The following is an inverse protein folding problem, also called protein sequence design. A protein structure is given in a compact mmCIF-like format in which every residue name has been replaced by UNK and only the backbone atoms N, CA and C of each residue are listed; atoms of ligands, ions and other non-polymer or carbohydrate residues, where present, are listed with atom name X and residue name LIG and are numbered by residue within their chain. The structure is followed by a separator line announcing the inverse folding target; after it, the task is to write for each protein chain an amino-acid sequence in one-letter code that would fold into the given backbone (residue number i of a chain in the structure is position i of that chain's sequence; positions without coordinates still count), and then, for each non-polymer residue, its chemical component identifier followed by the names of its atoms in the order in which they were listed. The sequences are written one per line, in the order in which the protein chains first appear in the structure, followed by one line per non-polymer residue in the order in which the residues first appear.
data_IF_225369452205
#
_entry.id   IF_225369452205
#
_cell.length_a   1.000
_cell.length_b   1.000
_cell.length_c   1.000
_cell.angle_alpha   90.00
_cell.angle_beta   90.00
_cell.angle_gamma   90.00
#
_symmetry.space_group_name_H-M   'P 1'
#
loop_
_entity.id
_entity.type
_entity.pdbx_description
1 polymer ?
#
# COMPACT_ATOMS: atom_id res chain seq x y z
N UNK A 1 -20.97 -62.40 -15.23
CA UNK A 1 -21.43 -61.72 -16.94
C UNK A 1 -22.32 -60.54 -16.68
N UNK A 2 -21.88 -59.25 -16.60
CA UNK A 2 -22.73 -58.06 -16.29
C UNK A 2 -23.57 -57.73 -17.92
N UNK A 3 -24.58 -58.09 -18.31
CA UNK A 3 -24.39 -57.16 -19.51
C UNK A 3 -24.65 -55.91 -19.61
N UNK A 4 -23.89 -55.27 -20.34
CA UNK A 4 -24.10 -53.54 -20.43
C UNK A 4 -25.38 -53.31 -21.31
N UNK A 5 -26.03 -52.02 -20.39
CA UNK A 5 -27.28 -51.63 -21.42
C UNK A 5 -27.13 -51.07 -22.35
N UNK A 6 -27.73 -51.92 -23.12
CA UNK A 6 -28.21 -51.70 -24.86
C UNK A 6 -29.16 -50.51 -24.76
N UNK A 7 -28.88 -49.03 -24.92
CA UNK A 7 -29.69 -48.18 -24.77
C UNK A 7 -30.24 -47.92 -26.03
N UNK A 8 -31.28 -47.35 -26.35
CA UNK A 8 -31.67 -47.22 -27.91
C UNK A 8 -32.08 -46.22 -27.76
N UNK A 9 -31.19 -45.58 -29.47
CA UNK A 9 -31.35 -44.24 -30.08
C UNK A 9 -32.07 -42.89 -29.52
N UNK A 10 -32.76 -43.23 -29.06
CA UNK A 10 -33.74 -41.94 -28.40
C UNK A 10 -32.93 -41.46 -26.89
N UNK A 11 -32.85 -42.72 -26.45
CA UNK A 11 -31.84 -43.12 -25.13
C UNK A 11 -30.48 -41.74 -25.12
N UNK A 12 -29.77 -42.30 -26.35
CA UNK A 12 -28.53 -41.29 -26.80
C UNK A 12 -28.69 -39.98 -26.80
N UNK A 13 -29.71 -39.57 -27.50
CA UNK A 13 -30.00 -37.96 -28.19
C UNK A 13 -30.54 -37.07 -26.66
N UNK A 14 -31.15 -38.07 -25.60
CA UNK A 14 -31.41 -37.32 -24.31
C UNK A 14 -29.80 -37.26 -23.53
N UNK A 15 -29.15 -38.21 -23.04
CA UNK A 15 -27.74 -38.60 -22.74
C UNK A 15 -27.11 -37.40 -22.80
N UNK A 16 -26.84 -37.01 -24.50
CA UNK A 16 -25.85 -36.11 -25.13
C UNK A 16 -26.23 -34.83 -24.93
N UNK A 17 -28.47 -34.81 -24.57
CA UNK A 17 -28.23 -33.31 -24.39
C UNK A 17 -28.11 -32.42 -22.46
N UNK A 18 -28.34 -33.85 -21.63
CA UNK A 18 -27.93 -33.39 -20.42
C UNK A 18 -26.54 -33.18 -20.49
N UNK A 19 -25.58 -34.22 -21.07
CA UNK A 19 -23.79 -33.72 -20.73
C UNK A 19 -23.71 -32.27 -21.36
N UNK A 20 -24.49 -31.68 -22.66
CA UNK A 20 -23.87 -30.43 -23.44
C UNK A 20 -24.33 -29.42 -22.44
N UNK A 21 -25.72 -29.53 -21.39
CA UNK A 21 -26.27 -28.38 -20.27
C UNK A 21 -25.24 -28.71 -19.18
N UNK A 22 -24.44 -29.21 -19.57
CA UNK A 22 -23.34 -29.24 -18.14
C UNK A 22 -22.76 -28.99 -18.31
N UNK A 23 -21.85 -29.17 -19.57
CA UNK A 23 -20.80 -28.18 -20.03
C UNK A 23 -20.84 -27.28 -20.32
N UNK A 24 -21.38 -26.81 -21.09
CA UNK A 24 -21.72 -25.46 -21.39
C UNK A 24 -22.12 -24.31 -20.38
N UNK A 25 -22.58 -24.92 -19.38
CA UNK A 25 -22.99 -24.42 -17.93
C UNK A 25 -21.62 -24.15 -17.25
N UNK A 26 -20.75 -25.11 -17.27
CA UNK A 26 -19.43 -25.19 -16.69
C UNK A 26 -18.45 -24.14 -17.31
N UNK A 27 -18.06 -24.33 -18.47
CA UNK A 27 -17.63 -22.90 -19.35
C UNK A 27 -17.81 -21.98 -19.33
N UNK A 28 -19.27 -21.33 -19.34
CA UNK A 28 -19.55 -20.25 -19.13
C UNK A 28 -19.37 -19.89 -17.18
N UNK A 29 -19.52 -20.36 -16.47
CA UNK A 29 -19.02 -20.46 -15.32
C UNK A 29 -17.65 -19.80 -15.16
N UNK A 30 -16.93 -20.88 -15.33
CA UNK A 30 -15.53 -20.55 -15.81
C UNK A 30 -15.31 -19.42 -15.78
N UNK A 31 -15.65 -19.26 -17.52
CA UNK A 31 -15.71 -17.85 -18.17
C UNK A 31 -15.73 -16.51 -16.97
N UNK A 32 -17.01 -16.21 -16.10
CA UNK A 32 -17.04 -15.75 -15.54
C UNK A 32 -16.23 -15.24 -13.90
N UNK A 33 -16.03 -16.58 -14.17
CA UNK A 33 -14.82 -16.86 -12.56
C UNK A 33 -13.52 -15.74 -12.91
N UNK A 34 -13.45 -16.48 -14.33
CA UNK A 34 -11.49 -15.21 -14.58
C UNK A 34 -12.28 -14.11 -15.02
N UNK A 35 -12.73 -13.48 -15.54
CA UNK A 35 -12.88 -12.27 -15.30
C UNK A 35 -13.22 -11.55 -14.27
N UNK A 36 -13.84 -12.06 -13.06
CA UNK A 36 -13.88 -11.82 -11.82
C UNK A 36 -12.63 -11.41 -10.91
N UNK A 37 -11.91 -12.78 -11.18
CA UNK A 37 -10.88 -12.73 -10.54
C UNK A 37 -9.88 -11.68 -11.71
N UNK A 38 -9.82 -11.42 -12.93
CA UNK A 38 -8.52 -10.55 -13.71
C UNK A 38 -9.01 -9.35 -13.42
N UNK A 39 -10.36 -8.20 -12.46
CA UNK A 39 -10.21 -7.45 -12.14
C UNK A 39 -10.24 -7.33 -10.64
N UNK A 40 -9.98 -8.32 -9.91
CA UNK A 40 -9.61 -8.24 -8.42
C UNK A 40 -7.69 -8.24 -8.26
N UNK A 41 -7.01 -9.08 -9.50
CA UNK A 41 -5.89 -8.65 -10.03
C UNK A 41 -5.29 -6.93 -10.61
N UNK A 42 -6.15 -7.09 -11.14
CA UNK A 42 -5.75 -5.20 -12.32
C UNK A 42 -6.22 -4.46 -10.91
N UNK A 43 -7.05 -4.57 -9.86
CA UNK A 43 -7.36 -3.82 -8.80
C UNK A 43 -6.18 -3.46 -7.82
N UNK A 44 -5.60 -4.83 -7.50
CA UNK A 44 -4.60 -4.62 -6.59
C UNK A 44 -3.52 -3.87 -7.04
N UNK A 45 -2.93 -4.32 -8.61
CA UNK A 45 -1.68 -3.75 -9.28
C UNK A 45 -2.02 -2.16 -9.10
N UNK A 46 -3.19 -2.10 -9.79
CA UNK A 46 -3.53 -0.05 -9.29
C UNK A 46 -3.01 -0.08 -7.96
N UNK A 47 -3.65 0.01 -6.74
CA UNK A 47 -3.30 0.07 -5.48
C UNK A 47 -1.59 -0.32 -5.26
N UNK A 48 -0.85 -1.01 -5.85
CA UNK A 48 0.62 -0.70 -5.61
C UNK A 48 1.14 0.08 -6.41
N UNK A 49 0.50 0.65 -7.54
CA UNK A 49 0.65 2.11 -8.41
C UNK A 49 -0.41 3.12 -7.62
N UNK A 50 -0.62 3.10 -6.55
CA UNK A 50 -1.32 4.31 -5.42
C UNK A 50 0.02 5.32 -6.14
N UNK A 51 -0.50 6.95 -6.23
CA UNK A 51 0.46 7.73 -6.46
C UNK A 51 1.37 7.94 -5.16
N UNK A 52 2.58 7.92 -5.73
CA UNK A 52 3.81 7.85 -4.76
C UNK A 52 3.43 9.07 -4.10
N UNK A 53 3.37 10.32 -4.80
CA UNK A 53 3.17 11.72 -4.26
C UNK A 53 1.70 11.48 -2.78
N UNK A 54 0.52 10.65 -3.14
CA UNK A 54 -0.21 10.64 -2.21
C UNK A 54 -0.19 9.94 -1.33
N UNK A 55 0.70 9.02 -1.49
CA UNK A 55 1.59 8.27 -0.02
C UNK A 55 2.29 8.95 0.98
N UNK A 56 3.32 9.65 0.12
CA UNK A 56 4.39 10.10 1.22
C UNK A 56 3.35 11.35 1.39
N UNK A 57 2.66 12.25 0.80
CA UNK A 57 1.75 13.12 2.03
C UNK A 57 0.81 12.47 2.90
N UNK A 58 0.72 11.36 2.62
CA UNK A 58 -0.01 10.87 4.17
C UNK A 58 1.28 10.63 5.42
N UNK A 59 2.32 9.82 4.69
CA UNK A 59 3.83 9.24 5.22
C UNK A 59 4.09 10.87 6.34
N UNK A 60 3.80 11.78 5.30
CA UNK A 60 4.95 13.13 6.12
C UNK A 60 3.79 13.85 7.38
N UNK A 61 2.06 13.54 7.04
CA UNK A 61 1.18 14.01 7.67
C UNK A 61 1.13 13.31 9.52
N UNK A 62 1.85 12.10 8.84
CA UNK A 62 1.29 11.51 10.13
C UNK A 62 2.64 11.30 11.04
N UNK A 63 4.06 11.30 10.37
CA UNK A 63 5.33 11.76 11.02
C UNK A 63 4.91 13.33 11.97
N UNK A 64 4.59 14.16 11.29
CA UNK A 64 4.46 15.58 11.68
C UNK A 64 3.36 15.16 12.44
N UNK A 65 2.59 14.82 13.08
CA UNK A 65 2.17 14.44 14.19
C UNK A 65 2.14 14.43 15.32
N UNK A 66 3.12 12.53 14.58
CA UNK A 66 3.96 12.44 16.10
C UNK A 66 4.82 13.10 16.37
N UNK A 67 6.06 13.82 15.52
CA UNK A 67 6.40 15.12 15.91
C UNK A 67 6.06 16.12 17.07
N UNK A 68 4.44 16.43 17.15
CA UNK A 68 3.50 17.25 17.88
C UNK A 68 2.80 16.77 18.89
N UNK A 69 2.93 15.24 19.36
CA UNK A 69 2.91 14.68 19.94
C UNK A 69 3.80 14.21 21.51
N UNK A 70 5.02 14.27 20.71
CA UNK A 70 6.44 14.08 21.15
C UNK A 70 7.22 15.19 21.87
N UNK A 71 6.79 16.68 20.99
CA UNK A 71 6.56 17.76 21.87
C UNK A 71 5.89 18.15 22.65
N UNK A 72 4.76 17.58 22.73
CA UNK A 72 3.55 17.88 23.87
C UNK A 72 4.10 17.31 25.20
N UNK A 73 4.58 15.72 24.90
CA UNK A 73 4.88 15.32 26.30
C UNK A 73 6.49 15.30 26.56
N UNK A 74 6.99 15.80 25.87
CA UNK A 74 8.39 16.02 26.42
C UNK A 74 9.30 17.71 26.57
N UNK A 75 8.18 18.26 25.66
CA UNK A 75 8.68 19.90 25.85
C UNK A 75 9.33 20.25 24.97
N UNK A 76 10.13 19.35 24.04
CA UNK A 76 11.18 19.73 22.76
C UNK A 76 10.87 18.38 22.09
N UNK A 77 11.28 19.25 20.40
CA UNK A 77 11.12 17.82 19.34
C UNK A 77 12.39 16.95 19.55
N UNK A 78 12.84 15.61 19.26
CA UNK A 78 14.08 14.84 19.30
C UNK A 78 15.16 15.46 18.51
N UNK A 79 16.12 15.17 19.59
CA UNK A 79 17.94 16.06 18.82
C UNK A 79 18.17 15.17 17.21
N UNK A 80 18.64 15.56 16.62
CA UNK A 80 18.95 15.29 15.12
C UNK A 80 19.80 13.51 15.37
N UNK A 81 20.63 13.22 16.13
CA UNK A 81 21.55 12.08 16.53
C UNK A 81 20.52 10.77 16.75
N UNK A 82 19.42 11.16 17.35
CA UNK A 82 18.29 9.89 17.98
C UNK A 82 16.95 10.17 16.85
N UNK A 83 16.48 11.51 16.07
CA UNK A 83 15.82 11.77 15.19
C UNK A 83 14.77 10.90 15.25
N UNK A 84 14.39 11.13 13.78
CA UNK A 84 12.99 10.19 13.44
C UNK A 84 13.03 8.42 14.38
N UNK A 85 13.69 8.06 14.67
CA UNK A 85 14.00 6.59 15.33
C UNK A 85 13.16 6.66 16.68
N UNK A 86 13.03 7.91 17.30
CA UNK A 86 12.50 8.05 18.88
C UNK A 86 10.92 7.75 18.40
N UNK A 87 9.95 7.76 17.16
CA UNK A 87 8.81 7.61 17.03
C UNK A 87 8.65 6.10 16.71
N UNK A 88 10.14 5.25 16.52
CA UNK A 88 8.55 3.96 16.19
C UNK A 88 9.08 3.43 17.11
N UNK A 89 10.53 3.29 18.00
CA UNK A 89 11.30 2.52 19.01
C UNK A 89 10.87 3.48 20.35
N UNK A 90 9.99 2.23 21.17
CA UNK A 90 9.41 2.98 22.60
C UNK A 90 10.94 3.76 22.84
N UNK A 91 9.94 5.13 23.32
CA UNK A 91 11.20 6.74 23.49
C UNK A 91 11.65 6.32 24.74
N UNK A 92 12.80 7.27 24.74
CA UNK A 92 13.36 7.19 26.40
C UNK A 92 13.04 6.76 27.67
N UNK A 93 11.33 7.14 27.25
CA UNK A 93 10.31 6.83 28.37
C UNK A 93 9.64 5.53 29.01
N UNK A 94 9.66 4.64 28.00
CA UNK A 94 9.28 3.18 27.98
C UNK A 94 7.66 3.14 27.97
N UNK A 95 7.17 4.45 26.87
CA UNK A 95 5.99 4.19 26.66
C UNK A 95 5.86 3.51 25.46
N UNK A 96 4.36 3.63 24.52
CA UNK A 96 3.82 3.35 23.64
C UNK A 96 4.51 4.50 22.48
N UNK A 97 4.78 3.36 21.36
CA UNK A 97 5.66 3.76 20.17
C UNK A 97 4.18 4.77 19.36
N UNK A 98 4.65 5.92 19.24
CA UNK A 98 4.25 7.01 18.50
C UNK A 98 3.53 6.48 16.91
N UNK A 99 4.21 5.67 16.58
CA UNK A 99 4.17 5.19 15.03
C UNK A 99 4.41 3.61 15.37
N UNK A 100 3.22 2.66 15.09
CA UNK A 100 3.85 1.20 14.93
C UNK A 100 5.01 0.58 13.97
N UNK A 101 5.18 1.51 12.97
CA UNK A 101 6.52 0.78 12.27
C UNK A 101 7.15 1.98 11.90
N UNK A 102 8.41 1.77 11.19
CA UNK A 102 8.88 2.38 10.53
C UNK A 102 8.72 2.80 9.46
N UNK A 103 8.35 4.04 8.64
CA UNK A 103 8.00 4.56 7.76
C UNK A 103 8.28 4.79 6.63
N UNK A 104 8.83 4.17 5.61
CA UNK A 104 9.68 4.32 4.58
C UNK A 104 8.84 4.84 3.61
N UNK A 105 9.94 6.18 2.78
CA UNK A 105 9.51 6.94 1.11
C UNK A 105 8.56 5.06 0.63
N UNK A 106 7.77 5.99 -0.39
CA UNK A 106 7.63 4.97 -1.38
C UNK A 106 8.62 4.60 -2.38
N UNK A 107 9.60 4.74 -2.07
CA UNK A 107 11.13 4.45 -3.02
C UNK A 107 11.92 3.46 -1.83
N UNK A 108 11.43 3.44 -0.98
CA UNK A 108 11.78 2.31 0.51
C UNK A 108 12.96 2.60 0.64
N UNK A 109 13.22 4.47 0.82
CA UNK A 109 14.14 4.93 2.09
C UNK A 109 14.10 5.63 3.10
N UNK A 110 14.27 5.71 3.81
CA UNK A 110 14.27 6.77 5.20
C UNK A 110 14.11 7.74 5.07
N UNK A 111 13.18 8.76 5.82
CA UNK A 111 12.90 10.17 5.89
C UNK A 111 13.91 10.92 6.51
N UNK A 112 14.11 12.06 5.78
CA UNK A 112 15.40 12.36 6.58
C UNK A 112 14.67 14.02 7.57
N UNK A 113 14.97 14.31 8.73
CA UNK A 113 14.83 14.92 9.82
C UNK A 113 15.41 15.40 10.36
N UNK A 114 15.21 17.07 10.38
CA UNK A 114 15.77 18.37 11.14
C UNK A 114 15.18 19.12 11.51
N UNK A 115 15.42 19.90 12.34
CA UNK A 115 14.30 20.93 12.96
C UNK A 115 15.45 22.38 13.35
N UNK A 116 14.92 23.24 13.16
CA UNK A 116 15.09 25.02 12.79
C UNK A 116 14.76 25.51 14.45
N UNK A 117 15.16 25.97 15.49
CA UNK A 117 15.11 26.82 15.92
C UNK A 117 14.92 28.57 15.66
N UNK A 118 14.00 29.39 15.62
CA UNK A 118 13.99 30.98 15.15
C UNK A 118 13.13 31.22 16.44
N UNK A 119 13.55 32.05 17.24
CA UNK A 119 13.16 32.95 18.30
C UNK A 119 12.44 31.48 19.78
N UNK A 120 13.16 31.06 19.72
CA UNK A 120 12.60 30.11 20.55
C UNK A 120 11.38 29.25 20.27
N UNK A 121 11.22 29.48 18.99
CA UNK A 121 10.20 28.35 18.05
C UNK A 121 10.79 27.66 17.50
N UNK A 122 10.67 26.35 17.94
CA UNK A 122 11.16 24.91 16.69
C UNK A 122 10.06 24.43 15.95
N UNK A 123 10.44 24.64 14.98
CA UNK A 123 9.75 23.89 13.74
C UNK A 123 10.88 23.07 13.13
N UNK A 124 10.34 21.64 13.31
CA UNK A 124 10.53 20.34 12.74
C UNK A 124 10.36 20.61 11.17
N UNK A 125 11.34 20.06 10.80
CA UNK A 125 11.26 19.73 8.79
C UNK A 125 11.40 18.50 8.45
N UNK A 126 10.78 17.39 7.79
CA UNK A 126 10.70 15.84 7.32
C UNK A 126 11.04 16.41 5.56
N UNK A 127 12.12 15.47 5.47
CA UNK A 127 11.98 15.93 3.74
C UNK A 127 12.04 14.29 3.08
N UNK A 128 11.72 13.68 2.26
CA UNK A 128 12.48 12.80 1.73
C UNK A 128 13.32 13.30 0.39
N UNK A 129 13.86 12.97 -0.35
CA UNK A 129 14.59 12.56 -1.73
C UNK A 129 13.88 12.46 -2.79
N UNK A 130 12.61 11.71 -2.39
CA UNK A 130 11.95 11.33 -3.34
C UNK A 130 11.94 10.28 -4.20
N UNK A 131 11.84 10.21 -5.63
CA UNK A 131 11.71 9.36 -6.87
C UNK A 131 13.38 10.63 -7.43
N UNK A 132 14.54 9.64 -7.53
CA UNK A 132 15.92 10.09 -7.87
C UNK A 132 15.69 10.84 -9.15
N UNK A 133 14.41 10.76 -9.94
CA UNK A 133 14.68 11.38 -11.62
C UNK A 133 13.95 12.46 -10.97
N UNK A 134 13.49 12.79 -9.96
CA UNK A 134 13.09 14.23 -10.18
C UNK A 134 13.13 14.94 -8.44
N UNK A 135 13.56 16.43 -8.75
CA UNK A 135 14.55 17.05 -7.39
C UNK A 135 13.12 18.05 -6.67
N UNK A 136 12.83 17.17 -5.62
CA UNK A 136 11.58 17.88 -4.77
C UNK A 136 12.30 19.19 -3.93
N UNK A 137 12.01 20.52 -4.38
CA UNK A 137 12.48 21.67 -3.95
C UNK A 137 11.16 22.27 -3.34
N UNK A 138 10.96 22.40 -2.38
CA UNK A 138 9.51 22.52 -1.14
C UNK A 138 8.20 22.72 -1.58
N UNK A 139 7.76 21.41 -2.08
CA UNK A 139 6.21 21.40 -2.33
C UNK A 139 5.63 21.56 -3.77
N UNK A 140 6.74 21.51 -4.89
CA UNK A 140 6.72 21.53 -6.36
C UNK A 140 7.42 20.16 -6.86
N UNK A 141 7.03 19.76 -8.02
CA UNK A 141 7.66 18.95 -8.75
C UNK A 141 8.25 20.17 -10.13
N UNK A 142 8.93 20.10 -9.62
CA UNK A 142 10.37 20.95 -10.82
C UNK A 142 10.75 19.67 -11.59
N UNK A 143 10.50 19.58 -12.88
CA UNK A 143 11.06 18.64 -13.53
C UNK A 143 12.43 18.79 -14.26
N UNK A 144 13.24 18.32 -13.84
CA UNK A 144 14.98 18.16 -13.95
C UNK A 144 15.05 18.45 -15.28
N UNK A 145 14.44 19.14 -16.14
CA UNK A 145 14.96 19.61 -17.70
C UNK A 145 14.36 21.48 -17.77
N UNK A 146 15.43 22.56 -17.94
CA UNK A 146 15.26 23.36 -18.39
C UNK A 146 16.53 24.17 -17.98
#
# INVERSE_FOLDING_TARGET
MVSKPQYGKATYIVQYAECIMIKNSLMIFIFFVGLALGILVAKIYAKLNLSSEGQMRFDLLNIETALVFYRNEFGAYPEGAVGLSVLYRNGKSGGEPYIDREILDPWGRKYNYGYISVNGVELPFVWSYGDPQFEFVYGRIVDKEY
#
